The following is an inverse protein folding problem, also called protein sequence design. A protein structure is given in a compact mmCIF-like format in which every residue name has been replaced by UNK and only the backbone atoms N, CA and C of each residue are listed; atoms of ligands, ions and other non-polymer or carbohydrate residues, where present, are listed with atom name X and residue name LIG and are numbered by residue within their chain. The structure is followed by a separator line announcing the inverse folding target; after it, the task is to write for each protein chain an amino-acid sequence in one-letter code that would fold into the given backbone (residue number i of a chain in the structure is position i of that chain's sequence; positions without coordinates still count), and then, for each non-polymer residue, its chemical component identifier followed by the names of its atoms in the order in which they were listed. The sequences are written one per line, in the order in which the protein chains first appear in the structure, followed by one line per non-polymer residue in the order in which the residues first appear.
data_IF_639615122266
#
_entry.id   IF_639615122266
#
_cell.length_a   1.000
_cell.length_b   1.000
_cell.length_c   1.000
_cell.angle_alpha   90.00
_cell.angle_beta   90.00
_cell.angle_gamma   90.00
#
_symmetry.space_group_name_H-M   'P 1'
#
loop_
_entity.id
_entity.type
_entity.pdbx_description
1 polymer ?
#
# COMPACT_ATOMS: atom_id res chain seq x y z
N UNK A 1 -80.13 46.32 -35.48
CA UNK A 1 -78.43 46.38 -35.57
C UNK A 1 -77.90 45.35 -34.21
N UNK A 2 -77.55 44.22 -34.92
CA UNK A 2 -76.76 42.67 -34.57
C UNK A 2 -75.46 43.82 -33.68
N UNK A 3 -75.43 43.18 -32.69
CA UNK A 3 -74.21 43.81 -31.85
C UNK A 3 -73.48 42.74 -32.25
N UNK A 4 -72.01 42.85 -32.68
CA UNK A 4 -70.78 42.05 -32.97
C UNK A 4 -70.54 41.42 -31.84
N UNK A 5 -70.42 39.93 -31.20
CA UNK A 5 -69.46 39.63 -30.09
C UNK A 5 -68.46 39.78 -30.19
N UNK A 6 -68.36 41.01 -29.07
CA UNK A 6 -66.89 41.09 -28.31
C UNK A 6 -66.09 39.85 -27.88
N UNK A 7 -66.17 38.48 -27.99
CA UNK A 7 -65.66 36.94 -27.48
C UNK A 7 -64.77 36.64 -28.47
N UNK A 8 -65.66 37.06 -30.04
CA UNK A 8 -65.61 36.19 -31.33
C UNK A 8 -64.14 36.80 -31.68
N UNK A 9 -63.41 37.81 -30.94
CA UNK A 9 -62.26 38.44 -30.98
C UNK A 9 -61.22 37.91 -30.73
N UNK A 10 -61.55 37.13 -29.70
CA UNK A 10 -60.51 36.54 -28.71
C UNK A 10 -59.25 35.88 -29.67
N UNK A 11 -57.80 35.71 -29.44
CA UNK A 11 -57.27 34.95 -29.63
C UNK A 11 -57.03 33.29 -28.95
N UNK A 12 -57.03 32.36 -29.53
CA UNK A 12 -56.52 31.42 -28.46
C UNK A 12 -55.48 31.16 -27.91
N UNK A 13 -55.51 30.89 -26.49
CA UNK A 13 -54.15 30.78 -25.50
C UNK A 13 -53.29 30.01 -25.82
N UNK A 14 -52.04 30.65 -26.41
CA UNK A 14 -50.84 29.73 -26.42
C UNK A 14 -50.54 30.04 -25.63
N UNK A 15 -50.56 28.38 -24.66
CA UNK A 15 -49.76 27.96 -23.91
C UNK A 15 -48.01 27.99 -24.39
N UNK A 16 -46.94 28.44 -23.52
CA UNK A 16 -45.64 28.08 -24.16
C UNK A 16 -45.48 26.92 -24.28
N UNK A 17 -44.92 26.49 -25.05
CA UNK A 17 -43.83 24.85 -24.69
C UNK A 17 -43.20 24.27 -23.74
N UNK A 18 -43.54 23.30 -23.33
CA UNK A 18 -42.80 22.98 -22.02
C UNK A 18 -41.19 22.97 -21.96
N UNK A 19 -40.41 23.79 -20.48
CA UNK A 19 -39.37 24.19 -20.36
C UNK A 19 -38.54 22.86 -20.55
N UNK A 20 -38.31 22.79 -21.45
CA UNK A 20 -36.86 21.54 -21.75
C UNK A 20 -35.86 21.81 -20.69
N UNK A 21 -35.57 20.49 -20.45
CA UNK A 21 -34.21 20.43 -18.90
C UNK A 21 -32.78 20.72 -19.66
N UNK A 22 -32.83 20.72 -21.04
CA UNK A 22 -31.66 20.86 -21.82
C UNK A 22 -31.44 22.78 -22.05
N UNK A 23 -29.93 23.21 -21.94
CA UNK A 23 -29.07 22.50 -21.46
C UNK A 23 -28.84 22.66 -19.57
N UNK A 24 -28.49 21.90 -19.27
CA UNK A 24 -27.97 21.67 -17.54
C UNK A 24 -27.29 23.15 -17.60
N UNK A 25 -27.42 23.74 -16.36
CA UNK A 25 -26.91 25.05 -16.28
C UNK A 25 -25.42 24.21 -16.11
N UNK A 26 -24.57 25.95 -16.33
CA UNK A 26 -23.23 25.57 -16.57
C UNK A 26 -22.15 24.89 -15.27
N UNK A 27 -23.22 25.11 -14.25
CA UNK A 27 -22.26 24.72 -12.62
C UNK A 27 -22.57 22.95 -12.68
N UNK A 28 -23.33 22.81 -13.28
CA UNK A 28 -23.07 21.09 -13.47
C UNK A 28 -21.71 20.42 -13.81
N UNK A 29 -21.64 21.35 -15.20
CA UNK A 29 -19.78 21.29 -15.71
C UNK A 29 -18.79 21.24 -14.77
N UNK A 30 -18.74 21.81 -13.89
CA UNK A 30 -17.92 22.12 -12.49
C UNK A 30 -18.29 21.31 -11.42
N UNK A 31 -19.24 20.77 -11.01
CA UNK A 31 -19.45 19.51 -10.49
C UNK A 31 -18.71 18.38 -11.09
N UNK A 32 -19.43 18.25 -12.19
CA UNK A 32 -18.81 16.76 -12.50
C UNK A 32 -17.24 16.65 -12.91
N UNK A 33 -16.76 18.09 -12.96
CA UNK A 33 -14.95 18.47 -12.95
C UNK A 33 -14.44 17.89 -11.89
N UNK A 34 -15.79 18.67 -10.72
CA UNK A 34 -14.83 18.20 -9.18
C UNK A 34 -15.11 17.02 -8.90
N UNK A 35 -16.23 16.32 -9.10
CA UNK A 35 -16.42 15.09 -8.94
C UNK A 35 -15.26 13.97 -9.28
N UNK A 36 -15.42 14.11 -11.12
CA UNK A 36 -14.07 13.39 -11.97
C UNK A 36 -12.52 13.70 -11.32
N UNK A 37 -11.67 14.76 -10.79
CA UNK A 37 -10.78 15.11 -10.06
C UNK A 37 -10.65 14.30 -8.12
N UNK A 38 -12.03 14.02 -7.82
CA UNK A 38 -12.14 13.44 -6.42
C UNK A 38 -12.09 11.98 -6.72
N UNK A 39 -12.71 11.68 -7.71
CA UNK A 39 -12.76 10.11 -8.15
C UNK A 39 -10.93 9.71 -8.28
N UNK A 40 -10.41 10.38 -9.14
CA UNK A 40 -8.69 10.28 -9.48
C UNK A 40 -8.21 10.30 -8.25
N UNK A 41 -8.19 11.50 -7.82
CA UNK A 41 -7.05 11.26 -6.22
C UNK A 41 -7.73 10.30 -5.67
N UNK A 42 -8.52 9.75 -5.15
CA UNK A 42 -9.40 8.35 -4.48
C UNK A 42 -8.92 7.35 -5.51
N UNK A 43 -9.36 7.10 -6.90
CA UNK A 43 -8.69 6.09 -7.33
C UNK A 43 -6.92 6.07 -6.89
N UNK A 44 -6.10 7.02 -7.41
CA UNK A 44 -4.54 7.15 -7.37
C UNK A 44 -4.55 6.56 -5.58
N UNK A 45 -5.04 7.11 -4.67
CA UNK A 45 -4.91 7.06 -3.17
C UNK A 45 -4.84 5.74 -2.90
N UNK A 46 -6.24 4.98 -3.29
CA UNK A 46 -6.34 3.41 -3.15
C UNK A 46 -5.52 2.76 -3.94
N UNK A 47 -4.58 3.21 -5.20
CA UNK A 47 -4.11 2.23 -5.62
C UNK A 47 -2.69 2.02 -5.02
N UNK A 48 -2.27 3.28 -4.23
CA UNK A 48 -1.10 3.54 -4.08
C UNK A 48 -1.04 2.65 -2.68
N UNK A 49 -2.10 2.88 -1.57
CA UNK A 49 -2.10 2.09 -0.47
C UNK A 49 -1.89 0.54 -1.17
N UNK A 50 -3.00 -0.11 -2.14
CA UNK A 50 -3.07 -1.82 -2.44
C UNK A 50 -1.31 -2.21 -2.82
N UNK A 51 -0.79 -1.01 -3.68
CA UNK A 51 0.50 -1.31 -3.95
C UNK A 51 1.64 -1.64 -3.03
N UNK A 52 1.52 -0.77 -1.88
CA UNK A 52 2.36 -0.87 -0.61
C UNK A 52 1.70 -2.38 -0.05
N UNK A 53 0.63 -2.46 0.11
CA UNK A 53 0.19 -4.09 0.36
C UNK A 53 0.64 -5.19 -0.20
N UNK A 54 0.72 -5.06 -1.71
CA UNK A 54 0.88 -6.26 -2.49
C UNK A 54 2.05 -6.98 -2.31
N UNK A 55 3.14 -5.83 -2.80
CA UNK A 55 4.43 -6.47 -1.88
C UNK A 55 5.33 -6.83 -0.92
N UNK A 56 4.45 -6.69 0.49
CA UNK A 56 4.22 -7.03 1.46
C UNK A 56 3.55 -8.91 1.77
N UNK A 57 2.38 -8.69 1.53
CA UNK A 57 1.73 -10.01 1.12
C UNK A 57 2.68 -11.07 0.41
N UNK A 58 3.41 -10.47 -1.00
CA UNK A 58 4.10 -11.48 -1.65
C UNK A 58 5.23 -11.75 -1.06
N UNK A 59 6.18 -10.89 0.14
CA UNK A 59 7.16 -11.28 0.60
C UNK A 59 6.96 -12.06 2.03
N UNK A 60 5.95 -11.93 2.67
CA UNK A 60 5.56 -12.50 4.03
C UNK A 60 4.88 -14.06 3.29
N UNK A 61 4.02 -14.43 1.91
CA UNK A 61 4.23 -15.97 1.43
C UNK A 61 5.19 -16.40 1.04
N UNK A 62 6.66 -15.49 0.42
CA UNK A 62 7.78 -16.48 0.37
C UNK A 62 8.75 -16.73 1.57
N UNK A 63 8.32 -15.89 2.89
CA UNK A 63 8.88 -16.22 4.05
C UNK A 63 8.33 -17.25 4.91
N UNK A 64 6.60 -17.79 4.46
CA UNK A 64 6.12 -18.35 5.05
C UNK A 64 6.38 -19.85 4.36
N UNK A 65 6.98 -19.89 2.58
CA UNK A 65 7.52 -21.12 2.21
C UNK A 65 8.39 -21.74 2.37
N UNK A 66 9.58 -20.51 2.75
CA UNK A 66 10.86 -20.83 3.59
C UNK A 66 10.76 -21.53 4.68
N UNK A 67 9.93 -21.05 5.31
CA UNK A 67 9.78 -21.40 6.98
C UNK A 67 9.58 -23.17 7.06
N UNK A 68 7.91 -22.83 6.15
CA UNK A 68 7.90 -24.61 5.81
C UNK A 68 8.30 -25.75 4.70
N UNK A 69 9.95 -25.00 3.94
CA UNK A 69 10.64 -26.00 3.47
C UNK A 69 11.64 -26.65 4.04
N UNK A 70 11.92 -25.70 5.29
CA UNK A 70 13.41 -26.37 6.09
C UNK A 70 12.41 -27.10 7.02
N UNK A 71 13.25 -28.62 6.51
CA UNK A 71 12.79 -29.66 7.29
C UNK A 71 13.89 -29.52 8.83
N UNK A 72 13.24 -30.64 10.01
CA UNK A 72 13.79 -30.44 11.19
C UNK A 72 15.44 -30.12 11.68
N UNK A 73 16.22 -30.86 10.36
CA UNK A 73 17.57 -31.50 10.62
C UNK A 73 18.43 -30.59 10.46
N UNK A 74 18.09 -28.76 9.96
CA UNK A 74 19.51 -27.95 10.72
C UNK A 74 18.44 -26.47 10.26
N UNK A 75 18.70 -25.69 11.48
CA UNK A 75 18.08 -24.10 10.61
C UNK A 75 19.49 -23.55 10.14
N UNK A 76 20.62 -23.31 9.81
CA UNK A 76 21.15 -22.70 8.94
C UNK A 76 20.40 -22.41 7.06
N UNK A 77 19.73 -23.73 6.71
CA UNK A 77 19.16 -23.13 5.60
C UNK A 77 18.32 -22.47 5.76
N UNK A 78 17.98 -21.48 6.44
CA UNK A 78 16.47 -20.92 6.96
C UNK A 78 17.00 -19.35 6.81
N UNK A 79 18.01 -19.20 7.95
CA UNK A 79 18.69 -17.69 7.76
C UNK A 79 19.15 -17.13 6.63
N UNK A 80 20.13 -17.84 5.66
CA UNK A 80 20.11 -17.14 4.85
C UNK A 80 19.12 -16.81 3.78
N UNK A 81 18.10 -17.70 3.24
CA UNK A 81 17.11 -17.29 2.51
C UNK A 81 16.33 -16.04 3.19
N UNK A 82 16.40 -16.19 4.21
CA UNK A 82 15.25 -14.93 5.30
C UNK A 82 15.93 -13.45 5.54
N UNK A 83 17.74 -13.98 5.27
CA UNK A 83 18.15 -12.10 5.76
C UNK A 83 18.07 -12.01 3.80
N UNK A 84 18.14 -12.64 2.67
CA UNK A 84 18.46 -12.36 1.04
C UNK A 84 16.85 -11.86 1.03
N UNK A 85 15.52 -12.05 1.61
CA UNK A 85 14.18 -11.99 1.26
C UNK A 85 14.44 -10.41 2.49
N UNK A 86 14.90 -10.33 3.78
CA UNK A 86 14.73 -9.12 3.90
C UNK A 86 15.59 -7.63 3.07
N UNK A 87 16.82 -8.09 2.93
CA UNK A 87 17.20 -7.66 2.03
C UNK A 87 16.50 -7.05 0.84
N UNK A 88 15.29 -8.01 -0.01
CA UNK A 88 15.35 -7.72 -1.20
C UNK A 88 13.51 -6.91 -0.72
N UNK A 89 13.30 -6.86 0.48
CA UNK A 89 11.99 -6.16 0.52
C UNK A 89 12.97 -4.83 1.32
N UNK A 90 13.89 -4.47 1.93
CA UNK A 90 14.45 -3.25 2.22
C UNK A 90 14.77 -2.40 0.95
N UNK A 91 15.38 -2.92 -0.03
CA UNK A 91 15.87 -2.54 -1.21
C UNK A 91 14.73 -1.93 -2.42
N UNK A 92 13.30 -2.66 -1.95
CA UNK A 92 11.85 -2.42 -2.75
C UNK A 92 11.18 -1.02 -1.52
N UNK A 93 11.62 -0.98 -0.27
CA UNK A 93 11.23 0.29 0.17
C UNK A 93 11.88 1.47 0.69
N UNK A 94 12.99 1.45 0.37
CA UNK A 94 14.57 2.43 1.06
C UNK A 94 14.76 2.85 -0.52
N UNK A 95 15.84 3.87 -0.57
CA UNK A 95 16.90 4.25 -1.28
C UNK A 95 18.04 2.57 -1.65
N UNK A 96 17.86 2.18 -2.81
CA UNK A 96 18.95 1.05 -3.02
C UNK A 96 20.53 1.72 -2.75
N UNK A 97 21.05 2.50 -2.84
CA UNK A 97 21.98 3.26 -2.16
C UNK A 97 22.53 3.07 -1.11
N UNK A 98 21.44 3.05 0.38
CA UNK A 98 21.75 3.14 1.30
C UNK A 98 21.73 1.71 1.68
N UNK A 99 20.74 0.53 1.44
CA UNK A 99 20.53 -0.58 1.61
C UNK A 99 21.42 -1.00 0.93
N UNK A 100 22.22 -1.03 0.29
CA UNK A 100 23.34 -1.90 -0.47
C UNK A 100 24.46 -1.77 0.35
N UNK A 101 25.02 -0.76 1.19
CA UNK A 101 25.82 -0.68 1.91
C UNK A 101 26.32 -1.30 3.24
N UNK A 102 24.56 -1.59 3.76
CA UNK A 102 24.36 -2.52 4.40
C UNK A 102 25.09 -4.04 5.05
N UNK A 103 25.75 -4.14 5.66
CA UNK A 103 26.06 -5.36 6.42
C UNK A 103 26.86 -5.67 7.79
N UNK A 104 26.82 -6.07 8.24
CA UNK A 104 27.23 -6.31 9.65
C UNK A 104 25.97 -6.36 10.52
N UNK A 105 26.32 -5.35 11.74
CA UNK A 105 25.52 -4.39 12.82
C UNK A 105 24.37 -2.95 12.12
N UNK A 106 25.37 -2.58 10.94
CA UNK A 106 25.00 -1.62 10.51
C UNK A 106 23.18 -2.29 10.01
N UNK A 107 23.52 -3.59 9.21
CA UNK A 107 22.30 -4.04 8.89
C UNK A 107 21.17 -4.18 10.29
N UNK A 108 21.69 -4.82 11.10
CA UNK A 108 20.96 -4.82 12.13
C UNK A 108 20.22 -3.64 12.88
N UNK A 109 20.97 -2.59 12.99
CA UNK A 109 20.47 -1.30 13.71
C UNK A 109 19.45 -1.14 12.62
N UNK A 110 19.79 -1.03 11.03
CA UNK A 110 18.44 -0.31 10.20
C UNK A 110 17.19 -1.25 10.30
N UNK A 111 17.45 -2.75 10.49
CA UNK A 111 16.51 -3.26 10.44
C UNK A 111 15.52 -2.76 11.91
N UNK A 112 16.00 -3.30 12.97
CA UNK A 112 15.61 -2.12 14.50
C UNK A 112 15.01 -1.21 13.91
N UNK A 113 15.62 -0.27 13.75
CA UNK A 113 15.33 1.24 13.51
C UNK A 113 14.03 1.16 12.78
N UNK A 114 13.58 0.30 11.61
CA UNK A 114 13.11 0.84 10.57
C UNK A 114 11.74 -0.28 10.70
N UNK A 115 11.77 -0.95 12.06
CA UNK A 115 10.39 -2.00 12.46
C UNK A 115 9.33 -1.43 13.06
N UNK A 116 9.62 0.16 13.39
CA UNK A 116 8.27 1.10 13.08
C UNK A 116 7.57 0.91 14.55
N UNK A 117 8.04 0.79 15.77
CA UNK A 117 7.43 0.78 17.04
C UNK A 117 8.72 1.48 18.03
N UNK A 118 8.14 1.58 19.22
CA UNK A 118 9.23 1.64 20.40
C UNK A 118 9.29 0.31 21.02
N UNK A 119 9.21 -0.62 20.73
CA UNK A 119 9.57 -1.52 20.98
C UNK A 119 10.86 -2.31 21.12
N UNK A 120 10.96 -3.38 22.27
CA UNK A 120 12.73 -4.39 22.31
C UNK A 120 13.24 -4.67 20.78
N UNK A 121 14.35 -4.16 20.46
CA UNK A 121 14.64 -4.77 19.15
C UNK A 121 14.37 -5.85 18.24
N UNK A 122 13.84 -6.23 17.19
CA UNK A 122 13.35 -7.21 16.71
C UNK A 122 14.40 -8.60 16.47
N UNK A 123 15.51 -7.89 16.12
CA UNK A 123 16.89 -8.86 15.53
C UNK A 123 17.70 -8.61 16.59
N UNK A 124 18.70 -9.61 17.12
CA UNK A 124 19.57 -9.75 17.94
C UNK A 124 20.89 -9.64 17.30
N UNK A 125 22.03 -9.33 17.83
CA UNK A 125 23.42 -9.75 17.14
C UNK A 125 23.86 -11.13 17.10
N UNK A 126 23.06 -11.93 17.40
CA UNK A 126 23.22 -13.39 16.89
C UNK A 126 22.51 -13.45 15.27
N UNK A 127 22.08 -12.84 15.00
CA UNK A 127 21.50 -12.51 13.17
C UNK A 127 22.27 -12.75 12.17
N UNK A 128 22.95 -11.61 12.85
CA UNK A 128 24.35 -11.00 12.10
C UNK A 128 25.15 -11.64 12.15
N UNK A 129 25.99 -12.24 13.13
CA UNK A 129 27.02 -13.56 13.42
C UNK A 129 26.17 -14.58 12.88
N UNK A 130 25.60 -14.85 12.78
CA UNK A 130 25.11 -16.30 12.31
C UNK A 130 25.54 -16.77 10.67
N UNK A 131 24.93 -14.96 9.99
CA UNK A 131 25.80 -15.02 8.51
C UNK A 131 26.65 -14.97 8.15
N UNK A 132 28.20 -15.36 9.29
CA UNK A 132 29.43 -15.18 8.45
C UNK A 132 29.63 -15.74 9.66
N UNK A 133 29.44 -16.80 10.21
CA UNK A 133 29.95 -17.67 10.98
C UNK A 133 29.13 -18.91 11.56
N UNK A 134 29.54 -19.89 11.71
CA UNK A 134 29.04 -20.73 12.60
C UNK A 134 28.84 -20.35 13.78
N UNK A 135 27.47 -20.47 14.37
CA UNK A 135 27.49 -19.48 15.99
C UNK A 135 27.62 -20.35 16.57
N UNK A 136 28.27 -19.62 18.02
CA UNK A 136 28.25 -20.66 19.91
C UNK A 136 26.85 -20.47 20.06
N UNK A 137 25.92 -20.13 19.25
CA UNK A 137 24.56 -19.61 20.01
C UNK A 137 23.69 -19.78 19.23
N UNK A 138 22.52 -20.87 18.84
CA UNK A 138 21.61 -21.26 17.66
C UNK A 138 20.52 -20.46 18.07
N UNK A 139 20.00 -19.51 17.17
CA UNK A 139 18.71 -18.89 16.93
C UNK A 139 17.80 -19.22 16.24
N UNK A 140 16.52 -19.13 16.99
CA UNK A 140 15.61 -20.44 17.02
C UNK A 140 14.80 -19.70 15.42
N UNK A 141 14.89 -20.53 14.78
CA UNK A 141 14.09 -20.59 13.42
C UNK A 141 12.90 -19.77 13.72
N UNK A 142 11.88 -20.30 14.77
CA UNK A 142 10.62 -19.82 14.91
C UNK A 142 11.17 -17.92 15.34
N UNK A 143 11.93 -17.95 16.31
CA UNK A 143 11.95 -16.49 16.27
C UNK A 143 12.08 -15.34 15.36
N UNK A 144 13.57 -15.81 14.37
CA UNK A 144 13.84 -15.02 13.52
C UNK A 144 12.80 -15.17 12.40
N UNK A 145 11.60 -16.04 12.59
CA UNK A 145 10.02 -15.98 11.36
C UNK A 145 9.25 -15.05 11.73
N UNK A 146 8.81 -15.15 13.40
CA UNK A 146 8.47 -14.09 13.87
C UNK A 146 8.73 -12.92 13.73
N UNK A 147 10.02 -12.71 13.73
CA UNK A 147 11.10 -11.06 13.59
C UNK A 147 10.90 -10.55 12.46
N UNK A 148 10.91 -11.21 11.21
CA UNK A 148 11.04 -11.13 10.38
C UNK A 148 9.52 -10.99 9.47
N UNK A 149 8.73 -11.88 9.83
CA UNK A 149 7.20 -11.34 9.57
C UNK A 149 6.49 -10.13 9.80
N UNK A 150 7.11 -9.83 11.53
CA UNK A 150 6.87 -8.48 12.04
C UNK A 150 7.48 -7.63 11.04
N UNK A 151 8.52 -7.75 10.79
CA UNK A 151 9.43 -6.72 9.87
C UNK A 151 8.39 -6.06 8.71
N UNK A 152 8.35 -7.57 7.74
CA UNK A 152 7.96 -7.30 7.02
C UNK A 152 6.40 -6.56 6.27
N UNK A 153 5.74 -6.44 7.84
CA UNK A 153 4.59 -6.37 8.04
C UNK A 153 3.97 -4.78 8.31
N UNK A 154 5.60 -4.40 9.28
CA UNK A 154 5.38 -3.13 9.93
C UNK A 154 6.54 -2.20 9.82
N UNK A 155 7.28 -2.08 8.89
CA UNK A 155 8.60 -1.51 8.59
C UNK A 155 7.71 -0.41 7.99
N UNK A 156 8.56 0.59 8.42
CA UNK A 156 8.49 2.46 8.10
C UNK A 156 8.56 2.41 6.52
N UNK A 157 8.35 2.85 5.14
CA UNK A 157 8.93 2.86 3.90
C UNK A 157 9.44 4.31 3.95
N UNK A 158 10.40 4.50 3.68
CA UNK A 158 11.17 5.34 3.51
C UNK A 158 10.74 6.12 1.90
N UNK A 159 9.84 6.96 1.75
CA UNK A 159 9.30 7.79 1.23
C UNK A 159 9.22 9.25 0.99
#
# INVERSE_FOLDING_TARGET
MQAQDPLAQLHPLRQPPEPHWWPPAPGWWLLAALALVALAALALWLWRRHRARRYRRLAVAQLDALHAACTASSDKPFIEPCNRLLKAVAVRSFPRREVAALNGEAWLDFLNDTAGGKGPPLFGPAFVRQLYRPPAEEIERDDLYRAARQWIRRHRSGR
#
